data_IF_600368293082
#
_entry.id   IF_600368293082
#
_cell.length_a   1.000
_cell.length_b   1.000
_cell.length_c   1.000
_cell.angle_alpha   90.00
_cell.angle_beta   90.00
_cell.angle_gamma   90.00
#
_symmetry.space_group_name_H-M   'P 1'
#
loop_
_entity.id
_entity.type
_entity.pdbx_description
1 polymer ?
#
# COMPACT_ATOMS: atom_id res chain seq x y z
N UNK A 1 10.85 4.16 -27.47
CA UNK A 1 12.01 4.43 -26.81
C UNK A 1 11.18 5.45 -25.52
N UNK A 2 10.54 6.52 -25.93
CA UNK A 2 10.10 7.53 -25.10
C UNK A 2 8.97 6.57 -24.59
N UNK A 3 7.88 5.42 -24.84
CA UNK A 3 7.33 5.44 -23.93
C UNK A 3 8.15 4.40 -22.86
N UNK A 4 9.13 3.87 -22.54
CA UNK A 4 9.71 3.59 -21.54
C UNK A 4 9.86 4.26 -20.69
N UNK A 5 10.66 5.76 -20.96
CA UNK A 5 10.92 6.69 -20.22
C UNK A 5 9.47 7.46 -19.44
N UNK A 6 8.47 7.70 -19.89
CA UNK A 6 7.03 8.02 -19.82
C UNK A 6 6.70 6.85 -19.00
N UNK A 7 6.86 5.45 -18.84
CA UNK A 7 6.34 4.46 -17.59
C UNK A 7 7.15 4.72 -16.21
N UNK A 8 8.60 4.51 -16.51
CA UNK A 8 9.12 5.26 -15.56
C UNK A 8 9.09 6.31 -14.77
N UNK A 9 8.43 7.40 -15.64
CA UNK A 9 8.18 8.73 -14.28
C UNK A 9 6.93 8.07 -13.97
N UNK A 10 6.13 7.62 -14.72
CA UNK A 10 4.93 7.59 -14.22
C UNK A 10 4.75 6.53 -12.73
N UNK A 11 5.90 5.51 -12.75
CA UNK A 11 6.26 5.09 -11.66
C UNK A 11 6.50 5.64 -10.73
N UNK A 12 7.51 6.67 -10.64
CA UNK A 12 8.01 7.71 -9.92
C UNK A 12 7.21 8.97 -9.33
N UNK A 13 5.72 8.77 -10.48
CA UNK A 13 5.07 10.09 -9.73
C UNK A 13 3.89 9.71 -8.51
N UNK A 14 2.62 10.28 -8.47
CA UNK A 14 2.23 9.85 -7.33
C UNK A 14 1.54 8.74 -8.17
N UNK A 15 1.07 8.83 -9.29
CA UNK A 15 0.41 7.05 -9.70
C UNK A 15 1.15 6.09 -9.71
N UNK A 16 2.45 5.49 -9.92
CA UNK A 16 3.18 4.97 -9.40
C UNK A 16 2.86 4.41 -7.63
N UNK A 17 3.04 5.88 -6.83
CA UNK A 17 2.70 5.63 -5.61
C UNK A 17 1.80 5.13 -5.27
N UNK A 18 0.47 5.17 -5.59
CA UNK A 18 -0.85 5.14 -5.42
C UNK A 18 -0.83 3.41 -5.79
N UNK A 19 -0.39 2.65 -7.25
CA UNK A 19 -0.14 1.47 -7.17
C UNK A 19 0.59 0.52 -6.38
N UNK A 20 1.44 1.13 -6.02
CA UNK A 20 2.55 0.66 -4.85
C UNK A 20 1.46 0.29 -3.74
N UNK A 21 0.81 1.40 -3.32
CA UNK A 21 -0.19 1.44 -1.89
C UNK A 21 -1.26 0.28 -2.05
N UNK A 22 -1.58 0.26 -3.10
CA UNK A 22 -2.89 -0.67 -3.67
C UNK A 22 -2.57 -2.21 -3.33
N UNK A 23 -1.22 -2.12 -4.00
CA UNK A 23 -0.41 -3.76 -4.08
C UNK A 23 -0.12 -4.53 -2.85
N UNK A 24 0.40 -3.34 -1.86
CA UNK A 24 0.62 -3.72 -0.07
C UNK A 24 -0.63 -3.96 0.37
N UNK A 25 -1.24 -3.13 0.25
CA UNK A 25 -2.98 -3.05 0.51
C UNK A 25 -3.66 -5.12 0.30
N UNK A 26 -3.38 -5.09 -0.96
CA UNK A 26 -3.78 -5.97 -1.46
C UNK A 26 -3.06 -7.66 -0.44
N UNK A 27 -1.40 -7.36 -0.31
CA UNK A 27 -0.81 -8.46 0.16
C UNK A 27 -0.99 -8.10 2.06
N UNK A 28 -1.73 -6.46 2.21
CA UNK A 28 -1.95 -7.15 3.64
C UNK A 28 -3.50 -7.78 3.87
N UNK A 29 -4.52 -7.45 2.81
CA UNK A 29 -5.58 -7.98 3.26
C UNK A 29 -5.23 -9.37 2.78
N UNK A 30 -4.66 -10.23 2.39
CA UNK A 30 -4.84 -11.41 2.08
C UNK A 30 -3.91 -12.22 3.20
N UNK A 31 -3.11 -11.49 4.38
CA UNK A 31 -2.19 -11.95 4.93
C UNK A 31 -1.30 -12.45 4.60
N UNK A 32 -0.93 -11.96 3.11
CA UNK A 32 0.56 -12.53 2.62
C UNK A 32 1.68 -11.70 3.39
N UNK A 33 1.10 -10.72 4.22
CA UNK A 33 2.49 -9.38 5.10
C UNK A 33 1.37 -9.21 6.06
N UNK A 34 2.67 -9.01 7.28
CA UNK A 34 1.54 -8.86 8.52
C UNK A 34 1.79 -6.90 8.52
N UNK A 35 1.19 -6.14 8.96
CA UNK A 35 1.24 -4.97 9.15
C UNK A 35 2.92 -4.47 10.17
N UNK A 36 2.71 -5.33 10.80
CA UNK A 36 4.18 -4.78 11.51
C UNK A 36 5.22 -5.14 11.21
N UNK A 37 5.34 -5.88 9.83
CA UNK A 37 6.70 -5.59 8.66
C UNK A 37 6.29 -4.73 7.96
N UNK A 38 5.07 -4.47 7.51
CA UNK A 38 5.19 -3.35 6.56
C UNK A 38 5.53 -2.13 7.61
N UNK A 39 5.04 -1.91 7.99
CA UNK A 39 5.86 -0.41 9.56
C UNK A 39 7.44 -1.01 9.41
N UNK A 40 8.34 -1.64 9.26
CA UNK A 40 9.40 -2.20 9.82
C UNK A 40 10.03 -1.74 8.29
N UNK A 41 9.37 -1.72 7.24
CA UNK A 41 9.61 -1.33 6.03
C UNK A 41 10.52 0.26 5.77
N UNK A 42 10.11 0.98 6.98
CA UNK A 42 10.55 2.24 7.02
C UNK A 42 9.77 3.15 5.75
N UNK A 43 8.60 3.05 5.17
CA UNK A 43 7.93 3.80 4.84
C UNK A 43 7.68 5.34 5.56
N UNK A 44 7.08 6.20 5.19
CA UNK A 44 7.30 7.13 5.50
C UNK A 44 5.32 7.26 5.99
N UNK A 45 5.26 8.64 7.12
CA UNK A 45 3.72 8.29 7.68
C UNK A 45 2.47 8.45 6.70
N UNK A 46 2.96 9.19 5.33
CA UNK A 46 1.98 9.80 4.41
C UNK A 46 1.31 8.15 3.54
N UNK A 47 2.88 7.38 3.78
CA UNK A 47 2.34 5.91 3.02
C UNK A 47 1.94 5.38 3.68
N UNK A 48 2.03 5.09 4.92
CA UNK A 48 1.44 4.22 5.87
C UNK A 48 -0.24 4.23 6.26
N UNK A 49 -0.46 5.81 6.15
CA UNK A 49 -1.49 6.28 6.72
C UNK A 49 -2.76 5.96 5.11
N UNK A 50 -1.91 5.91 3.92
CA UNK A 50 -2.68 6.12 2.85
C UNK A 50 -3.18 4.51 2.83
N UNK A 51 -1.78 3.60 2.92
CA UNK A 51 -2.00 2.54 3.08
C UNK A 51 -3.42 1.89 3.87
N UNK A 52 -3.60 2.39 4.55
CA UNK A 52 -4.50 2.37 5.78
C UNK A 52 -5.96 3.01 5.43
N UNK A 53 -6.20 3.62 4.58
CA UNK A 53 -7.17 4.07 4.23
C UNK A 53 -7.49 3.40 3.03
N UNK A 54 -7.12 2.55 2.17
CA UNK A 54 -6.96 2.09 1.15
C UNK A 54 -7.59 0.44 1.58
N UNK A 55 -7.16 -0.20 2.95
CA UNK A 55 -7.31 -0.93 3.59
C UNK A 55 -9.20 -1.04 4.08
N UNK A 56 -9.37 0.21 4.54
CA UNK A 56 -10.88 1.04 4.96
C UNK A 56 -11.75 0.59 3.70
N UNK A 57 -10.90 0.80 2.40
CA UNK A 57 -12.24 0.82 1.11
C UNK A 57 -12.26 -0.47 1.11
N UNK A 58 -11.35 -1.50 1.58
CA UNK A 58 -11.19 -2.74 0.79
C UNK A 58 -12.33 -3.86 1.77
N UNK A 59 -11.85 -3.65 3.13
CA UNK A 59 -13.00 -4.58 4.34
C UNK A 59 -13.29 -3.60 5.47
N UNK A 60 -14.34 -4.44 5.97
CA UNK A 60 -14.76 -3.78 7.17
C UNK A 60 -14.20 -3.66 8.35
N UNK A 61 -14.39 -2.78 9.78
CA UNK A 61 -14.14 -2.49 10.69
C UNK A 61 -13.55 -3.48 11.48
N UNK A 62 -13.80 -4.48 11.56
CA UNK A 62 -13.32 -5.54 12.32
C UNK A 62 -12.20 -6.39 11.71
N UNK A 63 -12.35 -6.58 10.26
CA UNK A 63 -11.01 -7.27 8.98
C UNK A 63 -9.78 -5.94 9.28
N UNK A 64 -10.44 -4.94 9.63
CA UNK A 64 -9.63 -3.66 9.30
C UNK A 64 -8.26 -3.39 10.96
N UNK A 65 -9.29 -3.96 11.85
CA UNK A 65 -8.61 -3.90 13.18
C UNK A 65 -7.73 -5.58 13.37
N UNK A 66 -8.65 -6.23 12.46
CA UNK A 66 -7.50 -7.49 12.47
C UNK A 66 -5.75 -7.10 12.31
N UNK A 67 -5.80 -6.86 10.93
CA UNK A 67 -5.08 -6.22 9.94
C UNK A 67 -3.82 -5.86 10.61
N UNK A 68 -4.18 -4.35 11.20
CA UNK A 68 -3.73 -3.58 11.87
C UNK A 68 -2.88 -3.83 13.06
N UNK A 69 -3.51 -4.83 13.82
CA UNK A 69 -3.07 -5.85 14.61
C UNK A 69 -2.10 -6.77 14.92
N UNK A 70 -1.80 -7.23 13.07
CA UNK A 70 -1.21 -7.99 13.02
C UNK A 70 0.89 -8.17 13.32
#
# INVERSE_FOLDING_TARGET
>A
MKILLLLVRIFLQEEGIDMMIKLFAIDLYYGRMAWSSFVKKGFSEFINNKTKEQLAIMCDEELLAEILAS
#
